data_IF_682602324404
#
_entry.id   IF_682602324404
#
_cell.length_a   1.000
_cell.length_b   1.000
_cell.length_c   1.000
_cell.angle_alpha   90.00
_cell.angle_beta   90.00
_cell.angle_gamma   90.00
#
_symmetry.space_group_name_H-M   'P 1'
#
loop_
_entity.id
_entity.type
_entity.pdbx_description
1 polymer ?
#
# COMPACT_ATOMS: atom_id res chain seq x y z
N UNK A 1 -1.09 11.02 14.37
CA UNK A 1 -1.96 9.90 14.03
C UNK A 1 -1.45 9.06 15.47
N UNK A 2 -2.78 7.94 15.93
CA UNK A 2 -2.24 7.11 17.08
C UNK A 2 -1.73 6.00 16.62
N UNK A 3 -1.00 5.43 17.32
CA UNK A 3 -0.30 4.22 16.85
C UNK A 3 -1.48 3.19 16.26
N UNK A 4 -2.29 2.87 16.86
CA UNK A 4 -3.52 1.80 16.02
C UNK A 4 -3.81 2.02 14.97
N UNK A 5 -4.20 3.42 14.93
CA UNK A 5 -4.48 4.08 13.17
C UNK A 5 -3.48 4.22 12.45
N UNK A 6 -2.05 3.70 12.27
CA UNK A 6 -1.19 3.63 11.84
C UNK A 6 -0.87 2.38 11.66
N UNK A 7 -1.03 1.22 12.88
CA UNK A 7 -1.19 -0.32 12.68
C UNK A 7 -2.74 -0.66 11.48
N UNK A 8 -3.35 0.03 11.50
CA UNK A 8 -5.09 -0.47 11.18
C UNK A 8 -4.66 -0.15 9.59
N UNK A 9 -4.34 0.87 9.32
CA UNK A 9 -4.07 1.68 8.12
C UNK A 9 -2.65 1.15 7.03
N UNK A 10 -2.01 0.12 7.86
CA UNK A 10 -0.54 -0.92 7.37
C UNK A 10 -1.67 -2.02 7.15
N UNK A 11 -1.98 -2.56 8.07
CA UNK A 11 -2.67 -4.00 7.77
C UNK A 11 -3.81 -3.79 6.21
N UNK A 12 -4.45 -3.04 6.24
CA UNK A 12 -5.49 -2.77 5.37
C UNK A 12 -4.29 -2.50 3.85
N UNK A 13 -3.85 -1.26 3.71
CA UNK A 13 -3.31 -1.45 2.56
C UNK A 13 -2.62 -2.68 2.12
N UNK A 14 -1.94 -3.35 2.97
CA UNK A 14 -1.20 -4.67 2.98
C UNK A 14 -2.08 -5.74 2.04
N UNK A 15 -3.75 -5.64 3.33
CA UNK A 15 -4.46 -7.01 2.81
C UNK A 15 -5.01 -6.23 0.81
N UNK A 16 -4.81 -4.65 0.65
CA UNK A 16 -5.42 -4.66 -0.64
C UNK A 16 -4.42 -4.74 -1.32
N UNK A 17 -2.85 -4.31 -1.38
CA UNK A 17 -2.12 -4.82 -2.17
C UNK A 17 -2.29 -6.37 -2.52
N UNK A 18 -2.24 -7.19 -1.61
CA UNK A 18 -2.25 -8.47 -1.69
C UNK A 18 -3.82 -9.40 -2.45
N UNK A 19 -4.98 -8.76 -2.40
CA UNK A 19 -5.83 -8.62 -2.88
C UNK A 19 -5.90 -8.41 -4.17
N UNK A 20 -5.50 -7.33 -4.84
CA UNK A 20 -5.23 -7.02 -5.88
C UNK A 20 -3.99 -7.76 -7.04
N UNK A 21 -2.84 -8.17 -5.85
CA UNK A 21 -1.92 -9.49 -6.77
C UNK A 21 -2.82 -10.73 -6.59
N UNK A 22 -3.78 -11.41 -6.10
CA UNK A 22 -4.81 -12.12 -6.38
C UNK A 22 -5.58 -12.30 -7.54
N UNK A 23 -6.20 -11.13 -7.69
CA UNK A 23 -7.22 -10.81 -8.55
C UNK A 23 -6.75 -10.56 -10.11
N UNK A 24 -4.90 -9.98 -10.36
CA UNK A 24 -4.33 -10.12 -11.26
C UNK A 24 -4.33 -11.44 -11.66
N UNK A 25 -3.85 -12.26 -11.43
CA UNK A 25 -3.63 -13.53 -11.42
C UNK A 25 -4.46 -14.42 -11.83
N UNK A 26 -6.11 -14.00 -11.56
CA UNK A 26 -7.04 -14.60 -12.28
C UNK A 26 -7.39 -14.38 -13.56
N UNK A 27 -7.25 -15.89 -14.11
CA UNK A 27 -7.44 -15.84 -15.74
C UNK A 27 -8.46 -14.73 -16.26
N UNK A 28 -8.32 -14.30 -17.33
CA UNK A 28 -8.83 -13.42 -18.26
C UNK A 28 -9.44 -13.80 -18.94
N UNK A 29 -10.86 -13.77 -19.70
CA UNK A 29 -10.77 -13.92 -21.44
C UNK A 29 -10.15 -12.82 -22.06
N UNK A 30 -9.69 -13.15 -22.91
CA UNK A 30 -8.80 -12.05 -23.60
C UNK A 30 -9.82 -10.88 -24.00
N UNK A 31 -11.18 -10.98 -24.59
CA UNK A 31 -11.85 -10.33 -25.11
C UNK A 31 -12.73 -9.73 -24.30
N UNK A 32 -12.48 -9.61 -22.94
CA UNK A 32 -13.06 -9.21 -22.02
C UNK A 32 -12.13 -7.81 -21.18
N UNK A 33 -12.39 -6.89 -21.36
CA UNK A 33 -11.35 -5.52 -21.11
C UNK A 33 -11.74 -5.80 -19.86
N UNK A 34 -10.72 -5.70 -18.79
CA UNK A 34 -10.76 -5.43 -17.17
C UNK A 34 -11.59 -4.20 -16.55
N UNK A 35 -12.69 -4.16 -16.36
CA UNK A 35 -13.89 -3.00 -15.67
C UNK A 35 -13.13 -1.99 -14.72
N UNK A 36 -11.56 -2.93 -13.47
CA UNK A 36 -11.25 -2.39 -12.27
C UNK A 36 -9.95 -3.09 -13.28
N UNK A 37 -9.05 -1.48 -12.91
CA UNK A 37 -7.89 -1.10 -12.88
C UNK A 37 -6.67 -1.99 -11.82
N UNK A 38 -6.79 -3.38 -11.33
CA UNK A 38 -5.96 -3.68 -10.27
C UNK A 38 -4.85 -2.97 -10.00
N UNK A 39 -4.10 -3.24 -11.32
CA UNK A 39 -2.73 -2.68 -11.66
C UNK A 39 -2.90 -0.99 -10.76
N UNK A 40 -3.72 -0.24 -11.03
CA UNK A 40 -3.63 1.20 -10.48
C UNK A 40 -3.77 1.14 -8.61
N UNK A 41 -4.75 0.36 -8.45
CA UNK A 41 -5.22 0.07 -7.34
C UNK A 41 -3.98 -0.94 -6.28
N UNK A 42 -3.14 -1.89 -7.12
CA UNK A 42 -1.61 -2.28 -6.34
C UNK A 42 -0.93 -1.01 -5.93
N UNK A 43 -0.63 -0.23 -7.00
CA UNK A 43 0.48 0.23 -6.87
C UNK A 43 0.25 1.68 -6.22
N UNK A 44 -1.21 2.07 -5.60
CA UNK A 44 -1.81 2.90 -4.34
C UNK A 44 -1.40 2.06 -3.23
N UNK A 45 -1.84 0.64 -3.09
CA UNK A 45 -1.74 -0.12 -1.98
C UNK A 45 -0.51 -0.20 -1.30
N UNK A 46 0.29 -0.55 -2.27
CA UNK A 46 2.05 -0.43 -1.84
C UNK A 46 2.60 0.76 -1.37
N UNK A 47 1.93 1.87 -1.99
CA UNK A 47 2.76 2.99 -1.90
C UNK A 47 1.91 3.43 -0.35
N UNK A 48 0.73 3.20 -0.38
CA UNK A 48 0.23 3.68 0.90
C UNK A 48 1.09 3.02 2.52
N UNK A 49 0.87 1.50 1.54
CA UNK A 49 1.97 0.58 2.58
C UNK A 49 3.01 1.04 3.13
N UNK A 50 3.96 1.47 2.14
CA UNK A 50 5.57 2.05 2.33
C UNK A 50 5.53 3.21 3.43
N UNK A 51 4.43 3.83 2.89
CA UNK A 51 4.45 4.91 3.89
C UNK A 51 3.92 5.24 5.28
N UNK A 52 3.30 4.21 5.54
CA UNK A 52 2.63 3.63 6.96
C UNK A 52 3.85 2.90 7.41
N UNK A 53 4.41 2.07 7.12
CA UNK A 53 5.63 1.60 7.45
C UNK A 53 6.76 2.37 7.70
N UNK A 54 6.77 3.47 6.70
CA UNK A 54 7.90 4.67 7.45
C UNK A 54 7.23 5.39 8.70
N UNK A 55 5.79 5.77 8.65
CA UNK A 55 5.77 6.19 9.55
C UNK A 55 5.59 5.42 11.05
N UNK A 56 5.62 3.81 11.07
CA UNK A 56 5.75 4.01 11.93
C UNK A 56 7.20 3.47 12.67
N UNK A 57 7.67 3.08 11.45
CA UNK A 57 9.11 3.57 11.97
C UNK A 57 9.51 4.63 12.53
N UNK A 58 9.13 5.74 12.41
CA UNK A 58 9.07 7.18 12.60
C UNK A 58 9.24 7.35 14.29
N UNK A 59 7.66 6.72 14.48
CA UNK A 59 7.15 6.36 15.63
C UNK A 59 8.08 5.53 16.55
N UNK A 60 8.52 4.78 16.37
CA UNK A 60 9.38 3.69 17.07
C UNK A 60 10.65 4.46 17.41
N UNK A 61 11.38 5.05 16.34
CA UNK A 61 12.71 5.62 16.51
C UNK A 61 12.54 7.25 17.06
N UNK A 62 10.96 7.63 17.15
CA UNK A 62 11.12 9.43 17.33
C UNK A 62 11.51 10.03 16.29
N UNK A 63 12.33 9.99 15.66
CA UNK A 63 12.69 10.46 14.84
C UNK A 63 12.16 10.38 13.20
N UNK A 64 11.43 11.44 12.79
CA UNK A 64 10.93 11.52 11.57
C UNK A 64 11.79 10.98 10.34
N UNK A 65 11.51 10.21 9.54
CA UNK A 65 12.25 9.51 8.34
C UNK A 65 12.53 10.47 7.27
N UNK A 66 13.65 11.39 7.19
CA UNK A 66 14.03 12.52 6.06
C UNK A 66 14.14 11.93 4.64
N UNK A 67 13.58 11.83 3.50
CA UNK A 67 14.09 11.95 2.37
C UNK A 67 15.45 12.34 2.02
N UNK A 68 16.02 11.28 1.16
CA UNK A 68 17.72 11.47 0.61
C UNK A 68 17.82 12.98 -0.10
N UNK A 69 16.48 13.55 -0.36
CA UNK A 69 16.88 14.96 -0.82
C UNK A 69 15.41 15.71 -0.02
N UNK A 70 15.95 16.43 0.53
CA UNK A 70 14.70 17.52 1.15
C UNK A 70 15.00 19.11 1.17
N UNK A 71 14.54 19.56 0.09
CA UNK A 71 14.08 20.80 0.08
C UNK A 71 12.85 20.91 0.79
#
# INVERSE_FOLDING_TARGET
MSLELTLALLVVSVALAGAAWFMQRRPRDPFDPPLVPWTAIQVIAVVAALLMAAHLVSLATGQPLKGRRMF
#
